data_IF_305106036300
#
_entry.id   IF_305106036300
#
_cell.length_a   1.000
_cell.length_b   1.000
_cell.length_c   1.000
_cell.angle_alpha   90.00
_cell.angle_beta   90.00
_cell.angle_gamma   90.00
#
_symmetry.space_group_name_H-M   'P 1'
#
loop_
_entity.id
_entity.type
_entity.pdbx_description
1 polymer ?
#
# COMPACT_ATOMS: atom_id res chain seq x y z
N UNK A 1 -79.67 37.06 -3.14
CA UNK A 1 -78.65 37.19 -4.54
C UNK A 1 -77.15 36.76 -3.33
N UNK A 2 -77.28 37.54 -2.53
CA UNK A 2 -75.96 37.13 -1.18
C UNK A 2 -74.94 35.90 -1.37
N UNK A 3 -76.12 35.07 -1.07
CA UNK A 3 -76.01 33.40 -1.13
C UNK A 3 -74.52 33.00 -2.60
N UNK A 4 -75.19 33.58 -3.56
CA UNK A 4 -74.28 33.42 -4.76
C UNK A 4 -72.62 34.22 -4.93
N UNK A 5 -73.18 35.29 -4.37
CA UNK A 5 -71.69 35.63 -3.95
C UNK A 5 -71.15 35.07 -2.97
N UNK A 6 -71.87 34.65 -2.24
CA UNK A 6 -70.67 33.96 -0.95
C UNK A 6 -69.88 32.64 -1.58
N UNK A 7 -70.85 31.84 -2.82
CA UNK A 7 -70.18 30.84 -3.07
C UNK A 7 -69.49 30.73 -4.40
N UNK A 8 -69.53 32.48 -5.16
CA UNK A 8 -68.75 32.50 -6.10
C UNK A 8 -67.40 32.93 -5.29
N UNK A 9 -67.16 33.68 -4.30
CA UNK A 9 -65.68 34.28 -3.60
C UNK A 9 -65.38 32.57 -3.07
N UNK A 10 -65.86 31.78 -2.45
CA UNK A 10 -65.39 30.33 -1.86
C UNK A 10 -64.63 29.90 -3.09
N UNK A 11 -65.32 29.21 -4.10
CA UNK A 11 -64.75 29.08 -5.61
C UNK A 11 -63.67 29.53 -5.44
N UNK A 12 -63.48 30.52 -6.02
CA UNK A 12 -62.31 31.39 -6.16
C UNK A 12 -61.14 31.07 -5.27
N UNK A 13 -61.26 31.84 -3.83
CA UNK A 13 -60.18 31.15 -2.92
C UNK A 13 -60.21 29.65 -2.95
N UNK A 14 -61.09 28.56 -3.52
CA UNK A 14 -60.82 27.33 -3.20
C UNK A 14 -59.83 26.69 -4.47
N UNK A 15 -60.18 27.93 -5.67
CA UNK A 15 -59.53 27.35 -7.26
C UNK A 15 -58.01 28.11 -6.84
N UNK A 16 -57.37 29.38 -6.29
CA UNK A 16 -56.67 29.79 -6.21
C UNK A 16 -55.52 28.73 -4.81
N UNK A 17 -56.30 28.33 -3.88
CA UNK A 17 -55.33 27.46 -3.00
C UNK A 17 -54.68 26.17 -4.03
N UNK A 18 -55.97 25.49 -4.72
CA UNK A 18 -55.14 24.62 -5.41
C UNK A 18 -54.21 24.79 -6.50
N UNK A 19 -54.18 25.77 -7.16
CA UNK A 19 -53.00 26.47 -7.75
C UNK A 19 -52.22 26.65 -6.96
N UNK A 20 -51.84 27.58 -6.37
CA UNK A 20 -50.65 27.74 -5.11
C UNK A 20 -50.07 26.18 -5.16
N UNK A 21 -50.67 25.07 -4.16
CA UNK A 21 -50.65 23.90 -3.88
C UNK A 21 -50.12 23.31 -5.05
N UNK A 22 -50.67 23.23 -6.25
CA UNK A 22 -50.15 22.61 -6.71
C UNK A 22 -48.05 23.17 -7.80
N UNK A 23 -48.37 24.21 -7.62
CA UNK A 23 -47.11 24.90 -8.07
C UNK A 23 -45.85 24.54 -6.74
N UNK A 24 -45.91 24.84 -5.60
CA UNK A 24 -45.63 24.28 -4.58
C UNK A 24 -45.20 22.70 -4.73
N UNK A 25 -46.19 21.94 -4.98
CA UNK A 25 -45.65 20.88 -4.99
C UNK A 25 -44.59 20.63 -6.76
N UNK A 26 -45.03 20.97 -8.00
CA UNK A 26 -43.85 20.63 -8.64
C UNK A 26 -43.22 21.66 -8.27
N UNK A 27 -42.65 22.61 -7.55
CA UNK A 27 -41.39 23.15 -7.20
C UNK A 27 -40.62 21.95 -6.38
N UNK A 28 -41.30 21.33 -5.00
CA UNK A 28 -40.92 20.60 -3.99
C UNK A 28 -39.74 19.45 -5.35
N UNK A 29 -40.78 19.11 -6.12
CA UNK A 29 -40.28 17.63 -6.91
C UNK A 29 -39.17 17.94 -7.86
N UNK A 30 -38.84 18.75 -8.30
CA UNK A 30 -37.53 19.98 -8.90
C UNK A 30 -36.67 19.90 -7.88
N UNK A 31 -36.81 20.67 -6.27
CA UNK A 31 -35.79 20.39 -5.75
C UNK A 31 -35.08 19.41 -5.08
N UNK A 32 -36.25 18.18 -5.03
CA UNK A 32 -35.85 16.80 -4.67
C UNK A 32 -35.16 16.29 -5.57
N UNK A 33 -35.36 16.53 -6.56
CA UNK A 33 -34.54 15.90 -8.05
C UNK A 33 -32.94 16.24 -8.15
N UNK A 34 -32.94 17.81 -7.58
CA UNK A 34 -31.50 18.10 -8.02
C UNK A 34 -30.92 17.67 -6.52
N UNK A 35 -31.12 17.73 -5.84
CA UNK A 35 -31.01 17.31 -4.03
C UNK A 35 -30.53 15.83 -4.33
N UNK A 36 -31.16 14.77 -5.01
CA UNK A 36 -30.64 13.43 -4.88
C UNK A 36 -29.22 13.18 -6.44
N UNK A 37 -30.01 14.60 -7.18
CA UNK A 37 -28.41 14.42 -8.36
C UNK A 37 -27.28 14.99 -7.60
N UNK A 38 -26.91 15.94 -6.55
CA UNK A 38 -25.89 16.18 -6.17
C UNK A 38 -25.46 15.67 -5.25
N UNK A 39 -26.31 14.82 -4.39
CA UNK A 39 -26.05 13.60 -3.05
C UNK A 39 -25.37 12.78 -3.60
N UNK A 40 -25.84 12.09 -4.79
CA UNK A 40 -25.27 10.84 -5.57
C UNK A 40 -23.51 11.41 -6.41
N UNK A 41 -23.46 12.08 -6.47
CA UNK A 41 -22.19 13.21 -7.27
C UNK A 41 -21.42 13.10 -5.52
N UNK A 42 -21.79 13.61 -4.58
CA UNK A 42 -20.75 14.00 -3.68
C UNK A 42 -20.42 12.34 -3.22
N UNK A 43 -21.82 11.24 -2.79
CA UNK A 43 -21.14 10.10 -2.54
C UNK A 43 -19.98 9.23 -3.43
N UNK A 44 -20.42 9.60 -4.83
CA UNK A 44 -19.64 9.13 -5.90
C UNK A 44 -17.64 9.61 -5.18
N UNK A 45 -17.87 10.94 -4.99
CA UNK A 45 -16.47 11.05 -4.89
C UNK A 45 -15.75 10.87 -3.44
N UNK A 46 -16.81 10.89 -2.31
CA UNK A 46 -16.50 10.32 -1.15
C UNK A 46 -15.81 9.12 -1.02
N UNK A 47 -16.61 8.02 -1.95
CA UNK A 47 -16.10 6.49 -2.27
C UNK A 47 -14.61 6.59 -3.17
N UNK A 48 -14.57 7.36 -3.45
CA UNK A 48 -13.31 7.60 -4.71
C UNK A 48 -12.08 8.54 -3.86
N UNK A 49 -11.99 9.01 -2.77
CA UNK A 49 -11.47 9.62 -2.05
C UNK A 49 -10.96 9.14 -0.97
N UNK A 50 -12.59 7.70 -0.40
CA UNK A 50 -11.78 6.79 0.65
C UNK A 50 -11.08 5.71 -0.07
N UNK A 51 -11.02 5.19 -1.71
CA UNK A 51 -10.57 3.77 -1.87
C UNK A 51 -9.27 4.51 -2.34
N UNK A 52 -9.01 5.61 -2.92
CA UNK A 52 -7.65 6.41 -2.50
C UNK A 52 -6.69 6.30 -1.59
N UNK A 53 -7.42 7.07 -0.44
CA UNK A 53 -7.10 6.77 1.10
C UNK A 53 -6.81 6.07 1.65
N UNK A 54 -7.27 4.20 1.69
CA UNK A 54 -7.20 3.52 1.43
C UNK A 54 -6.02 2.85 0.60
N UNK A 55 -5.79 3.01 -0.61
CA UNK A 55 -4.67 2.50 -1.46
C UNK A 55 -3.70 3.25 -1.28
N UNK A 56 -3.68 4.42 -0.41
CA UNK A 56 -2.44 4.92 -0.35
C UNK A 56 -1.71 4.34 0.92
N UNK A 57 -2.97 4.26 2.05
CA UNK A 57 -2.36 3.63 3.24
C UNK A 57 -1.63 1.93 3.11
N UNK A 58 -2.13 0.83 1.98
CA UNK A 58 -1.95 -0.23 1.79
C UNK A 58 -0.78 0.24 1.17
N UNK A 59 -0.40 0.91 0.67
CA UNK A 59 1.19 1.15 -0.45
C UNK A 59 1.96 1.19 0.44
N UNK A 60 1.93 1.76 1.95
CA UNK A 60 2.79 1.89 3.01
C UNK A 60 3.53 0.78 3.31
N UNK A 61 3.50 -0.59 2.83
CA UNK A 61 3.68 -1.98 2.97
C UNK A 61 5.19 -1.91 2.33
N UNK A 62 6.28 -1.93 2.35
CA UNK A 62 7.13 -2.07 1.81
C UNK A 62 7.38 -3.61 1.42
N UNK A 63 7.97 -4.21 0.26
CA UNK A 63 8.61 -5.40 -0.07
C UNK A 63 9.70 -5.29 -0.47
N UNK A 64 11.00 -5.93 -0.62
CA UNK A 64 12.22 -5.85 -0.93
C UNK A 64 12.80 -7.50 -0.73
N UNK A 65 13.51 -7.87 -2.12
CA UNK A 65 14.07 -8.61 -2.03
C UNK A 65 15.45 -8.40 -2.17
N UNK A 66 16.09 -9.19 -1.31
CA UNK A 66 17.77 -8.94 -1.19
C UNK A 66 18.65 -10.27 -2.00
N UNK A 67 19.54 -10.13 -1.68
CA UNK A 67 20.56 -11.75 -2.31
C UNK A 67 21.89 -11.18 -1.11
N UNK A 68 21.85 -12.32 -0.37
CA UNK A 68 22.77 -12.71 0.59
C UNK A 68 23.64 -13.95 0.32
N UNK A 69 24.99 -13.87 0.21
CA UNK A 69 25.93 -14.59 0.37
C UNK A 69 25.96 -15.57 1.49
N UNK A 70 25.95 -16.89 1.17
CA UNK A 70 25.94 -17.81 2.63
C UNK A 70 27.29 -17.96 3.42
N UNK A 71 27.10 -17.52 4.48
CA UNK A 71 28.86 -17.84 5.53
C UNK A 71 28.91 -19.05 5.33
N UNK A 72 28.46 -20.27 4.82
CA UNK A 72 29.04 -21.77 4.55
C UNK A 72 30.04 -21.44 3.40
N UNK A 73 29.43 -20.96 2.59
CA UNK A 73 29.62 -21.04 1.09
C UNK A 73 29.83 -20.15 0.25
N UNK A 74 30.72 -19.54 -0.11
CA UNK A 74 30.14 -18.22 -0.76
C UNK A 74 29.74 -18.31 -2.36
N UNK A 75 29.83 -19.19 -3.08
CA UNK A 75 29.26 -19.90 -4.20
C UNK A 75 27.42 -19.85 -4.18
N UNK A 76 26.89 -20.15 -3.20
CA UNK A 76 25.47 -20.24 -2.62
C UNK A 76 25.06 -18.87 -2.25
N UNK A 77 24.18 -18.02 -3.07
CA UNK A 77 23.49 -17.20 -2.71
C UNK A 77 22.01 -17.90 -1.67
N UNK A 78 21.93 -16.81 -0.54
CA UNK A 78 20.29 -17.03 -0.03
C UNK A 78 19.57 -15.42 -0.46
N UNK A 79 18.38 -15.97 -1.09
CA UNK A 79 17.51 -14.79 -1.21
C UNK A 79 16.57 -14.68 -0.28
N UNK A 80 16.17 -13.75 0.19
CA UNK A 80 15.52 -13.03 1.43
C UNK A 80 14.43 -11.71 1.10
N UNK A 81 13.30 -12.19 1.50
CA UNK A 81 12.23 -11.41 0.94
C UNK A 81 11.97 -10.76 2.48
N UNK A 82 11.99 -9.41 2.17
CA UNK A 82 11.55 -8.30 3.88
C UNK A 82 10.42 -7.74 3.10
N UNK A 83 9.77 -7.73 4.47
CA UNK A 83 8.48 -6.90 4.47
C UNK A 83 8.17 -6.07 5.50
N UNK A 84 7.88 -4.69 5.26
CA UNK A 84 8.29 -3.40 6.19
C UNK A 84 7.21 -3.07 5.91
N UNK A 85 6.40 -2.60 7.67
CA UNK A 85 5.59 -1.51 7.72
C UNK A 85 6.09 0.02 7.18
N UNK A 86 5.85 0.70 6.90
CA UNK A 86 6.02 1.93 6.56
C UNK A 86 4.90 3.02 7.41
N UNK A 87 3.29 2.35 7.70
CA UNK A 87 2.13 3.03 7.96
C UNK A 87 2.46 3.32 9.64
N UNK A 88 1.77 4.50 9.71
CA UNK A 88 1.49 4.37 11.63
C UNK A 88 0.51 3.41 12.11
N UNK A 89 0.33 2.52 11.56
CA UNK A 89 -0.72 2.02 11.85
C UNK A 89 -0.16 0.38 11.25
N UNK A 90 -0.61 -0.62 12.55
CA UNK A 90 -0.29 -1.84 11.80
C UNK A 90 -1.43 -2.72 10.98
N UNK A 91 -0.53 -3.79 9.86
CA UNK A 91 -0.72 -4.44 9.52
C UNK A 91 -1.59 -5.80 10.20
N UNK A 92 -2.51 -6.42 9.81
CA UNK A 92 -3.30 -7.53 10.58
C UNK A 92 -3.08 -8.88 9.39
N UNK A 93 -3.23 -10.34 9.76
CA UNK A 93 -3.40 -11.63 8.69
C UNK A 93 -2.08 -11.56 7.61
N UNK A 94 -0.98 -10.97 7.69
CA UNK A 94 0.22 -10.81 7.26
C UNK A 94 0.67 -12.30 6.60
N UNK A 95 0.65 -12.52 5.73
CA UNK A 95 0.86 -14.06 5.10
C UNK A 95 2.22 -13.47 4.28
N UNK A 96 3.28 -14.02 3.62
CA UNK A 96 4.41 -14.44 2.83
C UNK A 96 3.77 -15.54 1.90
N UNK A 97 4.09 -15.59 0.64
CA UNK A 97 4.25 -16.85 0.23
C UNK A 97 5.13 -16.44 -1.40
N UNK A 98 5.79 -17.42 -2.16
CA UNK A 98 6.77 -17.66 -2.95
C UNK A 98 6.12 -18.95 -3.69
N UNK A 99 6.17 -18.75 -4.34
CA UNK A 99 5.39 -19.90 -5.81
C UNK A 99 4.16 -20.13 -5.39
N UNK A 100 3.43 -19.88 -4.85
CA UNK A 100 2.34 -20.62 -4.18
C UNK A 100 2.45 -21.18 -3.04
N UNK A 101 3.65 -21.56 -2.12
CA UNK A 101 4.13 -21.98 -1.21
C UNK A 101 3.78 -20.61 -0.09
N UNK A 102 3.51 -20.69 1.03
CA UNK A 102 3.73 -20.06 2.37
C UNK A 102 5.38 -20.29 2.87
N UNK A 103 6.08 -18.67 3.01
CA UNK A 103 6.85 -18.36 3.80
C UNK A 103 6.27 -18.82 5.51
N UNK A 104 6.83 -19.20 6.45
CA UNK A 104 6.99 -19.59 7.93
C UNK A 104 7.67 -18.67 8.58
N UNK A 105 8.55 -17.81 8.00
CA UNK A 105 9.89 -17.50 9.09
C UNK A 105 9.33 -16.94 10.55
N UNK A 106 9.65 -16.96 11.32
CA UNK A 106 9.31 -16.69 13.09
C UNK A 106 8.86 -15.49 12.98
N UNK A 107 9.32 -14.27 12.13
CA UNK A 107 8.52 -12.83 12.78
C UNK A 107 6.93 -13.01 12.00
N UNK A 108 7.09 -14.02 11.07
CA UNK A 108 5.35 -13.99 10.68
C UNK A 108 4.36 -13.96 11.35
N UNK A 109 4.61 -13.81 12.93
CA UNK A 109 3.19 -13.58 13.73
C UNK A 109 1.53 -13.26 13.12
N UNK A 110 1.20 -13.14 12.22
CA UNK A 110 0.22 -12.15 11.55
C UNK A 110 0.32 -10.58 11.78
N UNK A 111 0.88 -10.45 12.98
CA UNK A 111 0.78 -8.89 13.13
C UNK A 111 2.34 -8.30 12.67
N UNK A 112 2.08 -6.94 11.67
CA UNK A 112 3.00 -6.53 11.59
C UNK A 112 2.86 -5.09 12.16
N UNK A 113 3.61 -4.40 12.97
CA UNK A 113 3.42 -3.35 13.78
C UNK A 113 4.05 -1.85 12.93
N UNK A 114 3.79 -0.86 13.37
CA UNK A 114 4.16 0.23 12.77
C UNK A 114 5.88 0.39 13.01
N UNK A 115 6.31 0.52 11.73
CA UNK A 115 7.47 0.31 11.45
C UNK A 115 8.81 -0.98 11.31
N UNK A 116 7.93 -2.39 12.01
CA UNK A 116 8.52 -3.41 11.64
C UNK A 116 8.95 -3.76 10.66
N UNK A 117 9.10 -4.79 10.59
CA UNK A 117 9.53 -5.74 9.57
C UNK A 117 9.49 -7.21 10.12
N UNK A 118 8.94 -7.94 9.16
CA UNK A 118 9.15 -9.18 8.95
C UNK A 118 10.19 -10.09 7.20
N UNK A 119 10.86 -10.96 7.81
CA UNK A 119 11.90 -10.91 6.97
C UNK A 119 11.59 -12.89 6.81
N UNK A 120 11.31 -13.42 5.34
CA UNK A 120 11.74 -14.93 5.30
C UNK A 120 12.98 -15.49 4.18
N UNK A 121 13.19 -16.49 4.01
CA UNK A 121 14.04 -16.87 2.91
C UNK A 121 13.45 -17.60 2.05
N UNK A 122 13.58 -17.09 0.10
CA UNK A 122 13.32 -17.66 -0.36
C UNK A 122 13.99 -19.20 -0.60
N UNK A 123 13.35 -19.94 -1.23
CA UNK A 123 13.41 -21.34 -1.06
C UNK A 123 13.80 -21.84 -3.40
N UNK A 124 14.53 -20.87 -3.33
CA UNK A 124 15.09 -20.41 -5.38
C UNK A 124 15.78 -21.57 -5.42
N UNK A 125 15.53 -22.25 -6.72
CA UNK A 125 16.18 -23.07 -7.52
C UNK A 125 17.93 -22.30 -8.00
N UNK A 126 18.50 -22.99 -8.71
CA UNK A 126 18.75 -22.27 -9.81
C UNK A 126 18.83 -20.69 -10.32
N UNK A 127 19.07 -20.08 -9.95
CA UNK A 127 19.23 -18.34 -10.70
C UNK A 127 18.52 -17.48 -9.68
N UNK A 128 17.99 -16.20 -9.84
CA UNK A 128 17.32 -15.24 -9.99
C UNK A 128 15.72 -15.64 -9.02
N UNK A 129 15.26 -15.04 -7.99
CA UNK A 129 13.62 -15.42 -7.83
C UNK A 129 13.04 -14.60 -8.60
N UNK A 130 11.84 -14.86 -8.94
CA UNK A 130 10.81 -14.25 -9.89
C UNK A 130 10.09 -13.57 -9.30
N UNK A 131 10.23 -12.11 -9.04
CA UNK A 131 9.21 -11.14 -8.30
C UNK A 131 8.13 -11.15 -8.42
N UNK A 132 7.22 -11.61 -9.55
CA UNK A 132 6.03 -11.89 -9.73
C UNK A 132 5.29 -12.83 -9.15
N UNK A 133 6.31 -14.09 -8.80
CA UNK A 133 5.62 -15.26 -7.88
C UNK A 133 6.29 -15.01 -6.18
N UNK A 134 6.61 -13.43 -5.85
CA UNK A 134 6.86 -13.08 -4.38
C UNK A 134 5.51 -12.56 -3.79
N UNK A 135 4.45 -12.37 -2.94
CA UNK A 135 3.53 -12.36 -2.71
C UNK A 135 3.80 -12.47 -1.70
N UNK A 136 2.86 -10.85 -0.73
CA UNK A 136 2.20 -10.63 0.20
C UNK A 136 0.55 -10.20 0.53
N UNK A 137 0.03 -11.28 1.56
CA UNK A 137 -1.28 -10.69 1.93
C UNK A 137 -1.84 -10.16 2.94
N UNK A 138 -2.09 -9.09 2.97
CA UNK A 138 -2.00 -8.67 4.38
C UNK A 138 -3.58 -8.09 4.68
N UNK A 139 -4.09 -7.83 5.68
CA UNK A 139 -5.48 -7.22 5.94
C UNK A 139 -4.80 -5.50 6.86
N UNK A 140 -5.53 -4.32 6.44
CA UNK A 140 -5.25 -3.11 6.64
C UNK A 140 -6.07 -2.89 7.80
N UNK A 141 -6.17 -1.51 8.76
CA UNK A 141 -6.46 -1.21 9.43
C UNK A 141 -8.09 -1.03 10.17
N UNK A 142 -8.67 -1.24 8.58
CA UNK A 142 -10.20 -0.50 8.43
C UNK A 142 -10.43 -2.29 7.76
N UNK A 143 -9.93 -3.48 8.12
CA UNK A 143 -10.41 -4.85 8.02
C UNK A 143 -10.32 -5.17 6.37
N UNK A 144 -9.90 -4.41 5.76
CA UNK A 144 -10.02 -4.58 4.22
C UNK A 144 -8.54 -5.27 4.17
N UNK A 145 -8.69 -6.62 2.85
CA UNK A 145 -7.87 -7.67 2.75
C UNK A 145 -6.77 -6.70 1.20
N UNK A 146 -5.80 -6.88 1.50
CA UNK A 146 -4.92 -6.43 0.20
C UNK A 146 -3.72 -7.55 0.04
N UNK A 147 -3.55 -8.03 -1.43
CA UNK A 147 -2.63 -8.84 -2.32
C UNK A 147 -1.29 -7.77 -2.44
N UNK A 148 -0.31 -7.86 -2.60
CA UNK A 148 0.95 -6.89 -2.92
C UNK A 148 2.01 -8.00 -3.36
N UNK A 149 2.65 -7.67 -4.74
CA UNK A 149 3.36 -8.23 -5.39
C UNK A 149 5.27 -7.54 -5.30
N UNK A 150 6.25 -8.30 -5.40
CA UNK A 150 7.22 -7.31 -5.32
C UNK A 150 7.41 -6.77 -6.41
N UNK A 151 6.82 -6.95 -7.62
CA UNK A 151 6.70 -5.91 -8.64
C UNK A 151 6.24 -4.77 -8.62
N UNK A 152 5.23 -4.19 -7.24
CA UNK A 152 4.62 -3.15 -6.70
C UNK A 152 3.15 -3.30 -6.98
N UNK A 153 2.60 -4.19 -7.62
CA UNK A 153 1.59 -4.39 -7.93
C UNK A 153 0.42 -4.47 -6.56
N UNK A 154 -0.39 -3.90 -6.36
CA UNK A 154 -1.58 -4.04 -4.67
C UNK A 154 -2.79 -4.18 -5.68
N UNK A 155 -3.34 -4.95 -5.14
CA UNK A 155 -4.47 -5.25 -5.10
C UNK A 155 -5.75 -5.40 -3.95
N UNK A 156 -6.98 -5.38 -4.17
CA UNK A 156 -7.93 -5.03 -3.07
C UNK A 156 -8.71 -6.40 -3.65
N UNK A 157 -8.80 -7.41 -2.45
CA UNK A 157 -10.02 -8.66 -1.85
C UNK A 157 -11.24 -8.17 -1.81
N UNK A 158 -11.83 -8.45 -2.47
CA UNK A 158 -13.25 -8.44 -2.04
C UNK A 158 -14.24 -9.89 -1.89
N UNK A 159 -14.76 -9.93 -1.32
CA UNK A 159 -15.41 -11.17 -0.81
C UNK A 159 -16.83 -11.01 -1.57
N UNK A 160 -17.22 -12.05 -2.62
CA UNK A 160 -17.83 -12.43 -3.21
C UNK A 160 -19.51 -12.84 -2.72
N UNK A 161 -20.43 -12.77 -3.58
CA UNK A 161 -22.08 -13.32 -2.83
C UNK A 161 -21.38 -14.62 -2.41
N UNK A 162 -20.80 -15.57 -2.75
CA UNK A 162 -20.39 -17.13 -2.33
C UNK A 162 -19.95 -16.95 -1.42
N UNK A 163 -19.08 -15.72 -0.70
CA UNK A 163 -17.73 -15.48 0.32
C UNK A 163 -16.49 -16.44 0.04
N UNK A 164 -16.08 -16.11 -1.72
CA UNK A 164 -15.66 -16.31 -2.27
C UNK A 164 -13.96 -14.92 -1.89
N UNK A 165 -13.11 -15.34 -1.65
CA UNK A 165 -12.04 -14.30 -2.03
C UNK A 165 -11.96 -13.72 -3.26
N UNK A 166 -12.39 -12.81 -3.90
CA UNK A 166 -12.05 -12.38 -5.69
C UNK A 166 -10.75 -11.08 -5.51
N UNK A 167 -10.28 -10.97 -6.31
CA UNK A 167 -9.06 -9.63 -6.10
C UNK A 167 -9.24 -8.73 -7.35
N UNK A 168 -9.82 -7.75 -6.91
CA UNK A 168 -10.30 -6.94 -8.15
C UNK A 168 -8.84 -6.71 -9.07
N UNK A 169 -9.83 -6.75 -10.93
CA UNK A 169 -9.10 -6.55 -11.83
C UNK A 169 -8.38 -5.18 -11.70
N UNK A 170 -7.40 -4.74 -11.44
CA UNK A 170 -6.54 -3.20 -11.81
C UNK A 170 -5.42 -3.64 -10.72
N UNK A 171 -4.34 -2.78 -11.17
CA UNK A 171 -2.81 -2.26 -10.44
C UNK A 171 -3.39 -0.93 -9.71
N UNK A 172 -3.64 -0.98 -8.48
CA UNK A 172 -3.11 0.35 -8.13
C UNK A 172 -2.24 0.54 -7.78
N UNK A 173 -1.64 1.22 -8.45
CA UNK A 173 0.04 1.57 -8.26
C UNK A 173 0.18 2.38 -7.31
N UNK A 174 0.72 1.52 -6.43
CA UNK A 174 1.18 1.93 -5.42
C UNK A 174 2.20 3.65 -5.97
N UNK A 175 1.78 4.61 -4.47
CA UNK A 175 2.30 5.88 -4.86
C UNK A 175 3.41 5.59 -5.21
N UNK A 176 4.08 5.89 -6.49
CA UNK A 176 5.70 5.40 -6.55
C UNK A 176 6.87 5.97 -5.77
N UNK A 177 6.92 5.10 -4.47
CA UNK A 177 7.93 5.17 -3.77
C UNK A 177 9.30 4.97 -4.63
N UNK A 178 10.16 5.78 -4.89
CA UNK A 178 11.25 6.17 -5.83
C UNK A 178 12.56 5.00 -4.90
N UNK A 179 12.21 4.62 -4.08
CA UNK A 179 13.21 3.39 -3.48
C UNK A 179 12.70 2.00 -3.63
N UNK A 180 11.81 1.21 -3.96
CA UNK A 180 10.93 0.45 -4.10
C UNK A 180 11.83 -0.35 -6.26
N UNK A 181 13.07 0.23 -6.41
CA UNK A 181 13.84 -0.63 -7.40
C UNK A 181 14.25 -1.78 -6.77
N UNK A 182 14.47 -2.42 -7.69
CA UNK A 182 14.84 -3.98 -7.68
C UNK A 182 16.71 -3.31 -7.42
N UNK A 183 17.39 -2.91 -6.01
CA UNK A 183 18.54 -2.21 -6.07
C UNK A 183 19.20 -3.57 -5.64
N UNK A 184 19.52 -4.53 -6.47
CA UNK A 184 20.59 -5.68 -6.69
C UNK A 184 21.98 -4.70 -5.58
N UNK A 185 21.57 -4.27 -4.50
CA UNK A 185 22.70 -4.29 -3.81
C UNK A 185 23.20 -5.81 -3.68
N UNK A 186 24.51 -5.57 -4.85
CA UNK A 186 25.94 -6.80 -4.97
C UNK A 186 26.35 -6.08 -3.31
N UNK A 187 26.19 -6.68 -2.23
CA UNK A 187 27.08 -6.09 -1.13
C UNK A 187 28.15 -7.08 -1.58
N UNK A 188 29.39 -6.27 -2.12
CA UNK A 188 30.43 -7.43 -2.70
C UNK A 188 31.10 -7.02 -1.38
N UNK A 189 31.84 -7.75 -0.48
CA UNK A 189 32.25 -7.60 1.19
C UNK A 189 33.31 -6.79 0.70
N UNK A 190 32.83 -5.44 1.31
CA UNK A 190 33.58 -4.56 1.90
C UNK A 190 34.62 -4.77 2.98
N UNK A 191 34.43 -5.90 3.19
CA UNK A 191 35.61 -6.69 4.12
C UNK A 191 37.29 -6.73 3.65
N UNK A 192 37.48 -6.50 2.46
CA UNK A 192 39.03 -6.32 2.27
C UNK A 192 39.65 -4.76 2.06
N UNK A 193 38.53 -3.70 2.63
CA UNK A 193 39.51 -2.10 2.44
C UNK A 193 40.29 -1.72 3.74
N UNK A 194 39.61 -2.57 4.86
CA UNK A 194 40.31 -2.27 6.47
C UNK A 194 41.63 -3.22 6.73
N UNK A 195 41.82 -4.08 5.67
CA UNK A 195 43.12 -4.84 6.11
C UNK A 195 44.19 -4.04 5.08
N UNK A 196 44.08 -3.39 4.07
CA UNK A 196 44.43 -2.67 3.34
C UNK A 196 45.04 -1.10 3.43
N UNK A 197 43.81 -0.35 4.51
CA UNK A 197 44.39 0.68 5.12
C UNK A 197 45.14 0.32 6.58
N UNK A 198 44.70 -0.88 7.19
CA UNK A 198 45.74 -1.03 8.32
C UNK A 198 47.19 -1.51 7.80
N UNK A 199 47.14 -1.56 6.77
CA UNK A 199 48.48 -2.38 6.18
C UNK A 199 49.45 -1.03 5.57
N UNK A 200 48.89 -0.15 5.10
CA UNK A 200 49.48 0.93 4.36
C UNK A 200 50.09 2.10 5.98
N UNK A 201 49.12 1.99 6.42
CA UNK A 201 49.66 2.86 7.70
C UNK A 201 50.64 2.35 8.99
N UNK A 202 51.14 0.83 9.05
CA UNK A 202 52.04 0.31 9.71
C UNK A 202 53.31 0.65 8.39
N UNK A 203 53.27 0.11 6.83
CA UNK A 203 54.26 1.11 6.48
C UNK A 203 54.90 2.20 6.12
N UNK A 204 54.07 2.96 6.69
CA UNK A 204 53.75 4.86 6.92
C UNK A 204 54.82 4.96 7.57
N UNK A 205 54.65 4.52 9.39
CA UNK A 205 55.07 4.62 10.54
C UNK A 205 56.45 4.09 10.97
N UNK A 206 57.23 3.05 9.82
CA UNK A 206 58.28 2.25 9.63
C UNK A 206 58.87 2.96 8.86
N UNK A 207 59.29 3.70 8.01
CA UNK A 207 59.88 4.46 7.10
C UNK A 207 60.42 5.72 7.33
N UNK A 208 60.14 6.42 8.85
CA UNK A 208 59.80 7.67 9.00
C UNK A 208 61.72 7.82 10.32
N UNK A 209 61.70 6.89 11.00
CA UNK A 209 62.80 6.91 11.79
C UNK A 209 64.26 6.53 10.89
N UNK A 210 63.86 6.33 9.77
CA UNK A 210 65.48 5.69 8.78
C UNK A 210 66.14 7.11 7.96
N UNK A 211 65.29 7.82 7.94
CA UNK A 211 65.41 9.21 7.78
C UNK A 211 65.85 10.31 8.13
N UNK A 212 65.56 9.79 9.92
CA UNK A 212 66.46 11.08 10.62
C UNK A 212 67.63 10.57 11.28
N UNK A 213 68.42 9.55 10.74
CA UNK A 213 69.79 9.29 11.01
C UNK A 213 70.56 9.55 9.99
N UNK A 214 70.18 9.75 8.54
CA UNK A 214 70.82 10.34 7.71
C UNK A 214 71.62 11.72 7.29
N UNK A 215 70.44 12.62 8.34
CA UNK A 215 70.58 14.12 8.25
C UNK A 215 71.51 14.64 9.88
N UNK A 216 72.60 13.26 10.22
CA UNK A 216 73.24 13.95 11.03
C UNK A 216 74.57 13.09 10.76
#
# INVERSE_FOLDING_TARGET
MMEVVFGVIGALIGLGGLATTYAAHRHQRRHAEQLDARERRIEEREREAELREASQHASMLQMKITQQSSSLEASISIWKLTVKNCSSQPFTNVSLSYVGLPLNGPELGGLLDPGASAEDTLTVGRGDPDPDQCLVEFTDAEGRRWRRRATGDLRQGRTDSQGRLVWEPGVLHAARYPDMGFRYIHRSRVVKRRRLIALCILTVVSIAPAWYLALR
#
